data_IF_249725741345
#
_entry.id   IF_249725741345
#
_cell.length_a   1.000
_cell.length_b   1.000
_cell.length_c   1.000
_cell.angle_alpha   90.00
_cell.angle_beta   90.00
_cell.angle_gamma   90.00
#
_symmetry.space_group_name_H-M   'P 1'
#
loop_
_entity.id
_entity.type
_entity.pdbx_description
1 polymer ?
#
# COMPACT_ATOMS: atom_id res chain seq x y z
N UNK A 1 -14.99 -17.43 -14.26
CA UNK A 1 -13.78 -17.29 -14.20
C UNK A 1 -12.76 -16.45 -13.90
N UNK A 2 -11.68 -16.99 -13.20
CA UNK A 2 -10.41 -15.94 -12.53
C UNK A 2 -9.81 -16.51 -13.39
N UNK A 3 -9.23 -15.25 -14.35
CA UNK A 3 -7.94 -15.74 -15.23
C UNK A 3 -6.71 -15.64 -14.48
N UNK A 4 -5.71 -16.55 -14.71
CA UNK A 4 -4.77 -16.70 -14.02
C UNK A 4 -3.73 -16.08 -14.19
N UNK A 5 -3.77 -15.21 -15.14
CA UNK A 5 -2.87 -14.02 -15.69
C UNK A 5 -3.12 -12.47 -14.90
N UNK A 6 -4.45 -12.71 -14.31
CA UNK A 6 -5.14 -11.73 -14.10
C UNK A 6 -3.96 -10.50 -12.76
N UNK A 7 -3.51 -9.65 -12.92
CA UNK A 7 -2.45 -8.67 -12.22
C UNK A 7 -3.58 -7.72 -11.33
N UNK A 8 -3.56 -7.78 -9.87
CA UNK A 8 -4.40 -7.13 -9.24
C UNK A 8 -3.39 -5.90 -8.94
N UNK A 9 -4.03 -4.16 -9.18
CA UNK A 9 -3.02 -3.35 -9.01
C UNK A 9 -3.45 -2.87 -7.80
N UNK A 10 -2.45 -2.49 -6.55
CA UNK A 10 -3.00 -1.72 -5.57
C UNK A 10 -2.17 -0.88 -5.43
N UNK A 11 -2.49 0.09 -4.59
CA UNK A 11 -1.67 1.36 -4.36
C UNK A 11 -1.33 1.38 -2.37
N UNK A 12 -0.18 1.34 -2.21
CA UNK A 12 0.15 1.23 -0.98
C UNK A 12 0.54 3.10 -0.74
N UNK A 13 -0.09 3.67 0.21
CA UNK A 13 -0.21 5.01 0.58
C UNK A 13 -0.06 5.09 2.19
N UNK A 14 0.41 6.53 2.84
CA UNK A 14 0.07 6.82 4.24
C UNK A 14 0.95 7.39 4.35
N UNK A 15 1.25 8.26 5.77
CA UNK A 15 2.21 8.63 6.46
C UNK A 15 3.54 8.64 5.97
N UNK A 16 4.60 9.13 6.23
CA UNK A 16 5.70 9.37 6.49
C UNK A 16 6.43 8.43 7.09
N UNK A 17 6.79 7.42 7.60
CA UNK A 17 7.02 6.81 8.71
C UNK A 17 6.12 5.65 9.04
N UNK A 18 5.31 5.68 8.41
CA UNK A 18 3.85 4.37 8.40
C UNK A 18 4.45 3.41 8.52
N UNK A 19 5.26 2.65 7.87
CA UNK A 19 6.21 1.25 7.82
C UNK A 19 5.53 0.90 6.10
N UNK A 20 5.17 1.39 5.33
CA UNK A 20 4.98 0.80 3.81
C UNK A 20 6.12 0.31 3.78
N UNK A 21 7.33 0.38 3.15
CA UNK A 21 8.04 -0.23 3.11
C UNK A 21 8.48 -1.69 3.38
N UNK A 22 8.35 -1.77 4.93
CA UNK A 22 8.83 -2.97 5.68
C UNK A 22 7.53 -3.49 5.49
N UNK A 23 6.50 -3.40 5.11
CA UNK A 23 5.09 -4.22 5.41
C UNK A 23 4.91 -4.85 4.10
N UNK A 24 5.38 -4.02 2.96
CA UNK A 24 5.36 -4.59 1.74
C UNK A 24 6.73 -5.84 1.32
N UNK A 25 7.50 -5.23 2.24
CA UNK A 25 8.59 -6.20 1.93
C UNK A 25 8.58 -7.55 2.75
N UNK A 26 8.32 -7.19 4.12
CA UNK A 26 7.72 -8.33 4.82
C UNK A 26 6.54 -9.40 4.05
N UNK A 27 5.87 -8.91 2.96
CA UNK A 27 5.03 -9.57 2.42
C UNK A 27 5.34 -9.88 1.04
N UNK A 28 6.34 -10.04 0.98
CA UNK A 28 6.97 -9.72 -0.62
C UNK A 28 8.26 -11.10 -0.06
N UNK A 29 9.06 -11.02 0.84
CA UNK A 29 9.33 -12.32 1.40
C UNK A 29 9.93 -12.21 2.83
N UNK A 30 9.10 -13.30 3.29
CA UNK A 30 8.35 -13.27 4.73
C UNK A 30 10.15 -13.44 5.47
N UNK A 31 11.10 -14.14 4.58
CA UNK A 31 12.43 -15.30 5.24
C UNK A 31 13.09 -13.88 5.15
N UNK A 32 13.73 -13.44 4.22
CA UNK A 32 14.44 -12.35 3.87
C UNK A 32 14.56 -11.14 4.49
N UNK A 33 13.73 -11.05 5.53
CA UNK A 33 13.46 -9.83 6.76
C UNK A 33 14.69 -9.75 7.69
N UNK A 34 15.80 -8.89 7.12
CA UNK A 34 17.17 -8.56 7.86
C UNK A 34 16.57 -7.05 9.03
N UNK A 35 16.30 -7.56 9.89
CA UNK A 35 15.64 -6.92 11.39
C UNK A 35 16.81 -5.83 11.81
N UNK A 36 18.03 -6.04 11.13
CA UNK A 36 18.72 -4.63 11.07
C UNK A 36 18.52 -3.95 10.43
N UNK A 37 17.75 -3.70 9.37
CA UNK A 37 17.25 -3.18 8.17
C UNK A 37 16.51 -1.81 8.84
N UNK A 38 17.28 -0.23 8.80
CA UNK A 38 16.35 0.65 8.78
C UNK A 38 15.83 1.34 7.59
N UNK A 39 14.57 1.35 7.04
CA UNK A 39 14.25 1.94 6.11
C UNK A 39 14.65 3.37 6.11
N UNK A 40 15.12 3.71 5.05
CA UNK A 40 15.15 5.06 4.71
C UNK A 40 13.81 5.92 3.88
N UNK A 41 13.33 7.05 4.34
CA UNK A 41 11.91 7.36 3.64
C UNK A 41 11.83 7.35 2.30
N UNK A 42 11.45 7.04 1.81
CA UNK A 42 11.10 6.45 0.25
C UNK A 42 10.93 8.44 -0.30
N UNK A 43 11.55 8.50 -1.41
CA UNK A 43 11.28 9.93 -2.20
C UNK A 43 10.78 9.87 -3.18
N UNK A 44 10.34 8.78 -3.65
CA UNK A 44 9.22 8.13 -4.83
C UNK A 44 8.66 7.47 -4.92
N UNK A 45 8.35 6.19 -5.69
CA UNK A 45 7.68 5.36 -5.80
C UNK A 45 8.11 4.02 -6.36
N UNK A 46 7.85 2.67 -5.46
CA UNK A 46 8.20 1.00 -5.57
C UNK A 46 7.35 0.26 -5.78
N UNK A 47 7.97 -0.75 -6.94
CA UNK A 47 6.65 -1.62 -7.37
C UNK A 47 7.55 -2.90 -6.85
N UNK A 48 5.89 -3.53 -5.96
CA UNK A 48 6.17 -4.82 -5.25
C UNK A 48 5.34 -5.85 -6.07
N UNK A 49 5.61 -6.48 -6.78
CA UNK A 49 4.57 -8.31 -6.69
C UNK A 49 5.33 -9.01 -6.06
N UNK A 50 3.90 -9.60 -5.11
CA UNK A 50 3.75 -10.11 -4.29
C UNK A 50 2.81 -11.50 -4.60
N UNK A 51 3.02 -12.60 -4.81
CA UNK A 51 2.37 -14.09 -4.92
C UNK A 51 1.90 -14.67 -3.90
N UNK A 52 0.93 -15.00 -4.10
CA UNK A 52 -0.10 -15.60 -2.86
C UNK A 52 -0.57 -16.72 -3.66
N UNK A 53 -1.49 -17.88 -2.42
CA UNK A 53 -2.38 -18.51 -2.93
C UNK A 53 -4.23 -18.06 -3.22
N UNK A 54 -4.41 -18.00 -3.87
CA UNK A 54 -6.21 -17.89 -3.70
C UNK A 54 -7.05 -18.48 -3.10
N UNK A 55 -8.34 -18.78 -2.63
CA UNK A 55 -8.82 -19.66 -2.43
C UNK A 55 -9.32 -20.81 -2.86
N UNK A 56 -8.86 -21.05 -4.22
CA UNK A 56 -8.76 -22.18 -4.76
C UNK A 56 -7.04 -22.59 -5.11
N UNK A 57 -6.50 -22.58 -4.43
CA UNK A 57 -4.97 -22.89 -4.50
C UNK A 57 -4.18 -22.57 -5.61
N UNK A 58 -4.76 -21.45 -6.46
CA UNK A 58 -4.31 -21.14 -7.65
C UNK A 58 -3.37 -19.87 -7.32
N UNK A 59 -2.08 -19.86 -7.40
CA UNK A 59 -1.05 -18.60 -7.69
C UNK A 59 -1.56 -17.66 -8.72
N UNK A 60 -1.73 -16.09 -7.57
CA UNK A 60 -1.76 -15.05 -7.86
C UNK A 60 -0.92 -14.09 -7.82
N UNK A 61 -0.20 -12.69 -8.65
CA UNK A 61 0.21 -12.09 -8.59
C UNK A 61 -0.45 -10.83 -7.91
N UNK A 62 -0.03 -10.28 -7.28
CA UNK A 62 -0.57 -8.75 -6.72
C UNK A 62 0.00 -8.04 -7.05
N UNK A 63 0.27 -6.64 -8.06
CA UNK A 63 1.03 -5.52 -8.03
C UNK A 63 0.97 -4.25 -7.11
N UNK A 64 1.77 -3.94 -6.42
CA UNK A 64 1.83 -2.89 -5.26
C UNK A 64 2.51 -2.17 -5.58
N UNK A 65 1.74 -0.72 -5.76
CA UNK A 65 2.48 0.61 -6.21
C UNK A 65 2.71 1.52 -4.80
N UNK A 66 3.94 0.84 -3.82
CA UNK A 66 4.07 2.06 -2.52
C UNK A 66 4.49 3.45 -3.53
N UNK A 67 3.75 4.57 -2.83
CA UNK A 67 4.27 5.91 -2.77
C UNK A 67 4.43 6.51 -1.88
N UNK A 68 6.26 7.47 -1.70
CA UNK A 68 6.13 8.12 -0.33
C UNK A 68 5.60 8.78 0.05
N UNK A 69 5.40 8.77 1.88
CA UNK A 69 4.23 9.34 2.28
C UNK A 69 4.38 11.16 2.54
N UNK A 70 6.11 11.58 1.56
CA UNK A 70 5.81 12.96 1.35
C UNK A 70 5.83 13.47 -0.22
N UNK A 71 5.18 12.27 -0.51
CA UNK A 71 4.45 12.39 -1.78
C UNK A 71 3.34 12.85 -1.65
N UNK A 72 2.00 12.82 -0.46
CA UNK A 72 0.88 12.80 -0.62
C UNK A 72 0.46 13.36 -1.40
N UNK A 73 0.85 15.16 -2.00
CA UNK A 73 0.29 16.17 -2.85
C UNK A 73 0.10 15.41 -4.26
N UNK A 74 0.89 14.43 -4.48
CA UNK A 74 1.04 13.34 -5.76
C UNK A 74 0.55 12.27 -5.67
N UNK A 75 -0.20 11.79 -4.22
CA UNK A 75 -0.88 10.72 -4.73
C UNK A 75 -1.96 10.23 -5.66
N UNK A 76 -2.67 11.90 -5.83
CA UNK A 76 -3.97 11.52 -6.84
C UNK A 76 -3.29 11.15 -8.20
N UNK A 77 -2.42 10.99 -8.80
CA UNK A 77 -1.14 10.64 -10.17
C UNK A 77 -1.55 9.26 -9.83
N UNK A 78 -1.63 8.96 -9.27
CA UNK A 78 -1.11 6.86 -9.13
C UNK A 78 -2.48 6.48 -8.89
N UNK A 79 -4.07 6.97 -8.83
CA UNK A 79 -5.49 6.52 -8.76
C UNK A 79 -5.63 5.75 -10.01
N UNK A 80 -5.63 5.95 -11.06
CA UNK A 80 -5.94 5.51 -12.21
C UNK A 80 -5.76 3.86 -12.38
N UNK A 81 -7.05 3.72 -12.76
CA UNK A 81 -7.06 1.81 -12.75
C UNK A 81 -6.29 1.07 -11.41
N UNK A 82 -6.62 1.72 -10.32
CA UNK A 82 -6.40 1.28 -9.14
C UNK A 82 -7.51 0.30 -8.55
N UNK A 83 -7.22 -1.14 -8.17
CA UNK A 83 -8.19 -2.17 -8.08
C UNK A 83 -8.19 -1.74 -6.19
N UNK A 84 -7.45 -1.30 -5.76
CA UNK A 84 -7.45 -1.75 -4.50
C UNK A 84 -6.56 -0.65 -3.57
N UNK A 85 -6.49 -0.14 -2.69
CA UNK A 85 -5.98 1.03 -1.51
C UNK A 85 -5.66 0.21 -0.16
N UNK A 86 -4.21 0.29 -0.11
CA UNK A 86 -3.96 -0.18 1.25
C UNK A 86 -3.42 1.35 2.06
N UNK A 87 -3.94 1.67 2.84
CA UNK A 87 -3.53 2.92 3.86
C UNK A 87 -2.97 2.46 4.79
N UNK A 88 -1.22 2.58 5.26
CA UNK A 88 -0.95 2.28 6.32
C UNK A 88 -0.93 2.90 7.32
N UNK A 89 -1.14 3.15 8.43
CA UNK A 89 -1.16 3.74 9.68
C UNK A 89 -0.20 3.06 10.79
N UNK A 90 0.84 3.62 11.05
CA UNK A 90 1.52 3.80 12.56
C UNK A 90 0.95 4.14 13.74
N UNK A 91 0.45 3.13 14.37
CA UNK A 91 -0.71 3.15 15.77
C UNK A 91 0.44 3.85 16.73
N UNK A 92 1.45 3.47 16.85
CA UNK A 92 2.54 3.94 17.93
C UNK A 92 2.98 5.03 17.64
N UNK A 93 2.87 5.69 17.09
CA UNK A 93 3.04 7.37 16.50
C UNK A 93 1.93 8.36 16.17
N UNK A 94 1.15 8.56 17.61
CA UNK A 94 0.06 9.30 18.32
C UNK A 94 0.02 10.55 17.61
N UNK A 95 1.23 11.07 17.44
CA UNK A 95 1.50 12.49 16.98
C UNK A 95 0.98 12.69 15.35
N UNK A 96 1.14 11.72 14.70
CA UNK A 96 0.68 11.38 13.31
C UNK A 96 -0.89 11.12 13.06
N UNK A 97 -1.26 10.82 13.94
CA UNK A 97 -2.91 10.03 13.75
C UNK A 97 -3.82 11.22 12.91
N UNK A 98 -3.96 11.96 13.47
CA UNK A 98 -4.38 13.47 12.87
C UNK A 98 -4.71 13.75 11.70
N UNK A 99 -3.04 13.54 11.12
CA UNK A 99 -2.69 13.90 10.00
C UNK A 99 -2.81 12.61 8.76
N UNK A 100 -2.90 11.50 9.25
CA UNK A 100 -3.29 9.98 8.82
C UNK A 100 -4.83 10.06 8.64
N UNK A 101 -5.19 10.62 9.67
CA UNK A 101 -7.03 11.07 9.39
C UNK A 101 -7.22 11.45 7.96
N UNK A 102 -7.04 12.71 8.19
CA UNK A 102 -6.95 13.92 7.34
C UNK A 102 -6.67 13.55 5.36
N UNK A 103 -5.82 12.72 5.69
CA UNK A 103 -4.72 12.30 4.30
C UNK A 103 -5.61 11.02 3.77
N UNK A 104 -6.48 10.45 4.46
CA UNK A 104 -7.11 9.30 4.65
C UNK A 104 -8.82 9.80 4.19
N UNK A 105 -9.07 10.42 4.46
CA UNK A 105 -10.27 11.60 3.99
C UNK A 105 -10.05 11.94 2.77
N UNK A 106 -9.08 12.64 2.26
CA UNK A 106 -8.47 13.37 1.04
C UNK A 106 -9.34 12.15 0.13
N UNK A 107 -7.86 11.10 0.35
CA UNK A 107 -8.14 9.81 -0.34
C UNK A 107 -9.75 9.17 -0.66
N UNK A 108 -10.59 9.21 0.09
CA UNK A 108 -11.91 8.74 -0.10
C UNK A 108 -12.63 9.54 -0.53
N UNK A 109 -12.67 11.01 -0.70
CA UNK A 109 -12.87 12.24 -1.62
C UNK A 109 -13.00 11.76 -2.95
N UNK A 110 -11.61 11.45 -3.57
CA UNK A 110 -11.57 10.91 -5.18
C UNK A 110 -12.52 10.03 -5.47
N UNK A 111 -13.30 10.11 -6.40
CA UNK A 111 -14.11 10.23 -7.39
C UNK A 111 -13.58 8.59 -8.00
N UNK A 112 -12.18 8.26 -8.06
CA UNK A 112 -11.93 7.31 -8.90
C UNK A 112 -12.09 6.33 -8.13
N UNK A 113 -12.09 5.94 -6.62
CA UNK A 113 -11.97 5.39 -5.96
C UNK A 113 -13.36 4.54 -5.14
N UNK A 114 -14.48 5.18 -5.76
CA UNK A 114 -15.41 4.92 -5.80
C UNK A 114 -15.91 3.50 -6.19
N UNK A 115 -14.90 2.79 -6.90
CA UNK A 115 -15.52 1.26 -7.64
C UNK A 115 -14.20 0.53 -6.69
N UNK A 116 -13.09 0.75 -6.08
CA UNK A 116 -12.25 0.61 -6.15
C UNK A 116 -11.89 0.15 -4.44
N UNK A 117 -11.64 -0.89 -3.79
CA UNK A 117 -11.81 -1.46 -2.26
C UNK A 117 -10.65 -0.78 -1.66
N UNK A 118 -11.13 -0.09 -0.53
CA UNK A 118 -9.89 0.65 0.37
C UNK A 118 -9.80 -0.19 1.81
N UNK A 119 -8.62 -0.57 1.85
CA UNK A 119 -8.36 -1.25 3.36
C UNK A 119 -7.35 -0.15 3.95
N UNK A 120 -7.88 0.25 5.31
CA UNK A 120 -6.77 0.79 6.32
C UNK A 120 -5.98 -0.46 7.10
N UNK A 121 -4.83 -0.43 6.83
CA UNK A 121 -4.28 -0.81 7.60
C UNK A 121 -3.61 -0.21 9.00
N UNK A 122 -3.38 -1.09 9.93
CA UNK A 122 -2.97 -0.36 11.13
C UNK A 122 -1.49 -1.32 11.84
N UNK A 123 -0.17 -0.97 11.56
CA UNK A 123 0.68 -1.52 12.31
C UNK A 123 1.08 -0.84 13.21
#
# INVERSE_FOLDING_TARGET
MEDPDKKIRVLCLGPKGSGKTTLLKKLQDAEGIDNTYSPVPTIGTNIYDIHYLNKHGKKQTVTVREVGGEMAPLWNNYLDGIEKVVFVVDTSNLCQISAAAVLFYTLLAEPRLYKSKVFPTMI
#
